data_IF_139750498032
#
_entry.id   IF_139750498032
#
_cell.length_a   1.000
_cell.length_b   1.000
_cell.length_c   1.000
_cell.angle_alpha   90.00
_cell.angle_beta   90.00
_cell.angle_gamma   90.00
#
_symmetry.space_group_name_H-M   'P 1'
#
loop_
_entity.id
_entity.type
_entity.pdbx_description
1 polymer ?
#
# COMPACT_ATOMS: atom_id res chain seq x y z
N UNK A 1 -52.06 9.83 1.28
CA UNK A 1 -52.72 8.86 -0.04
C UNK A 1 -51.63 9.80 -1.21
N UNK A 2 -51.80 8.70 -2.36
CA UNK A 2 -51.51 9.22 -3.60
C UNK A 2 -49.47 9.70 -3.93
N UNK A 3 -49.05 8.85 -3.56
CA UNK A 3 -48.28 7.85 -4.24
C UNK A 3 -49.39 7.83 -5.55
N UNK A 4 -49.11 8.59 -6.55
CA UNK A 4 -49.90 8.39 -7.93
C UNK A 4 -49.53 9.83 -8.57
N UNK A 5 -48.41 9.67 -9.42
CA UNK A 5 -47.81 10.33 -10.35
C UNK A 5 -46.69 9.77 -11.18
N UNK A 6 -46.64 8.13 -11.21
CA UNK A 6 -45.99 7.25 -12.15
C UNK A 6 -46.42 7.33 -13.43
N UNK A 7 -46.07 7.63 -14.14
CA UNK A 7 -46.62 7.72 -16.21
C UNK A 7 -47.09 8.80 -16.50
N UNK A 8 -45.82 9.40 -17.09
CA UNK A 8 -46.06 10.02 -18.43
C UNK A 8 -44.90 9.90 -19.25
N UNK A 9 -44.80 9.27 -19.95
CA UNK A 9 -45.17 8.85 -21.65
C UNK A 9 -43.93 9.19 -22.26
N UNK A 10 -43.14 8.49 -22.34
CA UNK A 10 -42.77 8.07 -23.80
C UNK A 10 -42.31 9.01 -24.75
N UNK A 11 -41.12 9.88 -25.12
CA UNK A 11 -40.91 10.52 -26.22
C UNK A 11 -39.58 10.00 -26.63
N UNK A 12 -39.66 9.34 -27.55
CA UNK A 12 -38.93 8.75 -28.94
C UNK A 12 -38.12 9.74 -29.11
N UNK A 13 -36.96 10.90 -29.50
CA UNK A 13 -36.55 11.35 -30.24
C UNK A 13 -34.71 10.92 -30.52
N UNK A 14 -34.80 10.40 -32.09
CA UNK A 14 -33.50 10.50 -32.57
C UNK A 14 -32.86 11.70 -32.53
N UNK A 15 -31.45 12.04 -32.28
CA UNK A 15 -30.90 13.14 -32.44
C UNK A 15 -29.24 12.74 -32.80
N UNK A 16 -29.02 12.96 -34.15
CA UNK A 16 -27.77 12.63 -35.11
C UNK A 16 -27.06 13.79 -34.25
N UNK A 17 -25.25 12.80 -34.24
CA UNK A 17 -24.08 14.04 -34.44
C UNK A 17 -24.29 15.31 -33.77
N UNK A 18 -23.33 15.76 -32.87
CA UNK A 18 -22.58 16.59 -32.45
C UNK A 18 -21.05 15.86 -32.02
N UNK A 19 -20.16 15.35 -33.14
CA UNK A 19 -18.65 15.34 -32.00
C UNK A 19 -17.95 16.63 -31.81
N UNK A 20 -17.76 16.84 -30.60
CA UNK A 20 -16.94 17.53 -30.52
C UNK A 20 -15.89 16.58 -29.16
N UNK A 21 -14.41 16.88 -29.85
CA UNK A 21 -13.55 15.77 -29.21
C UNK A 21 -12.96 17.32 -28.36
N UNK A 22 -13.02 17.05 -26.54
CA UNK A 22 -12.22 17.66 -26.12
C UNK A 22 -10.53 16.73 -25.79
N UNK A 23 -10.01 17.48 -27.14
CA UNK A 23 -8.37 17.34 -26.78
C UNK A 23 -8.07 18.01 -25.43
N UNK A 24 -8.65 16.75 -24.27
CA UNK A 24 -7.72 17.65 -23.15
C UNK A 24 -6.32 17.21 -22.87
N UNK A 25 -5.77 18.42 -23.10
CA UNK A 25 -4.07 18.33 -22.97
C UNK A 25 -3.58 17.71 -22.05
N UNK A 26 -3.11 16.56 -22.19
CA UNK A 26 -2.11 15.87 -21.74
C UNK A 26 -0.75 16.72 -21.17
N UNK A 27 -0.87 17.90 -20.54
CA UNK A 27 0.33 18.31 -20.61
C UNK A 27 0.50 18.67 -18.76
N UNK A 28 1.40 18.17 -18.50
CA UNK A 28 2.05 17.82 -16.85
C UNK A 28 1.58 16.85 -16.17
N UNK A 29 1.83 15.65 -16.43
CA UNK A 29 1.81 14.13 -15.23
C UNK A 29 3.04 13.70 -15.26
N UNK A 30 4.10 13.83 -15.84
CA UNK A 30 5.25 13.15 -16.09
C UNK A 30 6.19 13.02 -14.37
N UNK A 31 6.10 14.17 -14.38
CA UNK A 31 7.52 14.72 -12.48
C UNK A 31 5.99 13.87 -11.06
N UNK A 32 4.61 14.10 -11.33
CA UNK A 32 3.60 13.74 -10.13
C UNK A 32 3.54 12.41 -10.10
N UNK A 33 3.70 11.32 -11.43
CA UNK A 33 3.49 9.86 -11.35
C UNK A 33 4.97 9.58 -10.84
N UNK A 34 6.03 9.52 -11.16
CA UNK A 34 7.04 9.28 -10.95
C UNK A 34 7.45 9.60 -9.36
N UNK A 35 7.16 10.63 -8.81
CA UNK A 35 7.15 11.37 -7.37
C UNK A 35 6.14 9.73 -6.98
N UNK A 36 4.70 9.30 -7.23
CA UNK A 36 4.30 8.62 -6.08
C UNK A 36 4.27 7.34 -6.82
N UNK A 37 5.45 7.08 -7.98
CA UNK A 37 5.97 5.88 -8.11
C UNK A 37 6.91 5.42 -7.03
N UNK A 38 7.60 6.17 -6.87
CA UNK A 38 8.88 6.13 -5.88
C UNK A 38 8.51 5.89 -4.41
N UNK A 39 7.42 6.97 -4.29
CA UNK A 39 6.69 6.41 -2.59
C UNK A 39 5.72 5.34 -2.52
N UNK A 40 5.27 4.80 -3.29
CA UNK A 40 4.44 3.46 -3.45
C UNK A 40 5.63 2.26 -2.91
N UNK A 41 6.54 2.57 -4.28
CA UNK A 41 7.41 0.88 -4.04
C UNK A 41 8.76 1.18 -2.84
N UNK A 42 8.94 2.75 -2.16
CA UNK A 42 9.01 2.96 -0.93
C UNK A 42 8.07 1.96 0.48
N UNK A 43 7.36 2.41 0.36
CA UNK A 43 5.75 2.08 1.26
C UNK A 43 5.55 0.29 1.09
N UNK A 44 5.69 -0.05 -0.03
CA UNK A 44 5.94 -1.42 -0.16
C UNK A 44 7.03 -2.27 -0.03
N UNK A 45 8.33 -2.00 0.02
CA UNK A 45 9.88 -2.08 0.83
C UNK A 45 9.49 -2.18 2.18
N UNK A 46 8.50 -1.16 2.92
CA UNK A 46 8.90 -1.03 4.33
C UNK A 46 7.64 -2.13 4.94
N UNK A 47 6.92 -2.45 4.15
CA UNK A 47 6.16 -3.83 4.63
C UNK A 47 6.63 -5.19 4.18
N UNK A 48 8.00 -4.93 3.23
CA UNK A 48 8.61 -6.70 3.35
C UNK A 48 9.28 -7.03 4.79
N UNK A 49 9.09 -7.95 5.00
CA UNK A 49 9.54 -8.99 6.18
C UNK A 49 11.23 -8.58 6.32
N UNK A 50 11.82 -9.10 4.94
CA UNK A 50 13.22 -8.95 4.78
C UNK A 50 13.83 -7.62 4.51
N UNK A 51 12.86 -6.36 4.65
CA UNK A 51 13.46 -5.26 4.81
C UNK A 51 14.09 -4.60 6.24
N UNK A 52 15.28 -4.93 6.37
CA UNK A 52 16.19 -4.16 7.61
C UNK A 52 16.62 -2.92 7.82
N UNK A 53 15.72 -1.92 8.21
CA UNK A 53 16.22 -0.70 8.25
C UNK A 53 16.85 -0.20 9.73
N UNK A 54 17.13 -0.74 10.74
CA UNK A 54 17.68 -0.34 11.91
C UNK A 54 18.89 -1.79 12.23
N UNK A 55 19.99 -1.12 12.52
CA UNK A 55 20.62 -2.68 13.07
C UNK A 55 20.69 -1.61 14.82
N UNK A 56 21.74 -2.70 15.54
CA UNK A 56 22.41 -1.82 16.97
C UNK A 56 23.39 -1.96 17.14
N UNK A 57 24.01 -1.52 15.82
CA UNK A 57 25.50 -0.93 15.69
C UNK A 57 25.43 0.24 15.62
N UNK A 58 24.28 1.22 15.71
CA UNK A 58 23.95 2.89 15.41
C UNK A 58 25.09 3.28 13.95
N UNK A 59 26.03 2.35 13.14
CA UNK A 59 25.95 3.00 11.70
C UNK A 59 25.00 3.06 11.28
N UNK A 60 24.98 4.41 9.90
CA UNK A 60 24.37 5.04 9.05
C UNK A 60 24.23 4.05 7.89
N UNK A 61 23.07 3.34 7.39
CA UNK A 61 22.69 2.52 6.10
C UNK A 61 22.67 3.46 5.43
N UNK A 62 23.62 2.59 3.97
CA UNK A 62 24.68 3.15 3.33
C UNK A 62 23.39 3.24 2.06
N UNK A 63 22.31 2.55 1.90
CA UNK A 63 21.11 1.81 0.73
C UNK A 63 20.55 2.77 1.19
N UNK A 64 20.39 3.63 -0.45
CA UNK A 64 19.22 4.62 -1.00
C UNK A 64 17.72 4.09 -0.84
N UNK A 65 17.63 2.99 -0.70
CA UNK A 65 16.38 2.34 -1.06
C UNK A 65 15.49 2.14 0.41
N UNK A 66 16.35 2.32 1.25
CA UNK A 66 15.60 2.42 2.68
C UNK A 66 15.83 0.82 3.61
N UNK A 67 16.26 0.30 2.89
CA UNK A 67 16.35 -1.09 3.74
C UNK A 67 18.01 -1.61 3.38
N UNK A 68 18.47 -2.23 4.23
CA UNK A 68 19.87 -2.45 4.21
C UNK A 68 19.81 -4.15 3.47
N UNK A 69 20.74 -3.57 2.35
CA UNK A 69 20.69 -4.73 1.34
C UNK A 69 21.38 -5.88 1.48
N UNK A 70 21.14 -7.43 1.11
CA UNK A 70 21.72 -8.44 1.83
C UNK A 70 21.39 -8.54 3.40
N UNK A 71 20.99 -8.17 4.33
CA UNK A 71 21.00 -8.07 5.64
C UNK A 71 20.49 -9.55 6.00
N UNK A 72 21.10 -10.36 6.85
CA UNK A 72 20.25 -12.11 7.53
C UNK A 72 19.35 -10.90 8.27
N UNK A 73 18.36 -11.85 7.90
CA UNK A 73 17.15 -11.76 9.05
C UNK A 73 15.70 -11.40 8.67
N UNK A 74 14.93 -10.95 9.26
CA UNK A 74 13.33 -10.22 9.17
C UNK A 74 13.56 -8.97 10.38
N UNK A 75 12.74 -8.23 10.42
CA UNK A 75 12.33 -7.26 10.89
C UNK A 75 10.63 -7.79 10.71
N UNK A 76 10.19 -7.43 12.14
CA UNK A 76 8.71 -7.71 12.96
C UNK A 76 8.55 -6.23 13.44
N UNK A 77 7.91 -5.10 12.69
CA UNK A 77 6.55 -3.91 13.31
C UNK A 77 6.19 -4.59 14.48
N UNK A 78 5.47 -3.05 14.81
CA UNK A 78 4.57 -3.21 16.39
C UNK A 78 3.01 -3.80 15.91
N UNK A 79 2.64 -3.30 14.79
CA UNK A 79 1.69 -3.78 13.70
C UNK A 79 1.80 -5.83 13.89
N UNK A 80 2.88 -6.02 13.42
CA UNK A 80 3.10 -7.88 13.53
C UNK A 80 2.74 -7.97 14.33
N UNK A 81 3.45 -7.75 16.07
CA UNK A 81 3.36 -8.03 17.04
C UNK A 81 1.69 -8.11 17.79
N UNK A 82 1.13 -6.83 17.86
CA UNK A 82 -0.35 -6.67 18.15
C UNK A 82 -1.03 -7.51 17.00
N UNK A 83 -1.10 -7.56 16.01
CA UNK A 83 -1.82 -8.83 15.18
C UNK A 83 -1.62 -9.87 15.39
N UNK A 84 -1.01 -10.02 16.44
CA UNK A 84 -0.80 -11.61 16.85
C UNK A 84 -1.81 -12.01 18.15
N UNK A 85 -1.97 -10.71 18.94
CA UNK A 85 -2.94 -10.71 20.09
C UNK A 85 -2.22 -11.35 21.57
N UNK A 86 -1.01 -11.45 20.87
CA UNK A 86 0.02 -12.19 22.21
C UNK A 86 0.60 -10.72 23.00
N UNK A 87 0.90 -11.30 24.27
CA UNK A 87 1.68 -9.97 25.38
C UNK A 87 2.59 -10.75 25.82
N UNK A 88 3.28 -11.69 25.43
CA UNK A 88 4.21 -12.06 25.53
C UNK A 88 5.38 -12.09 24.29
N UNK A 89 6.56 -11.30 24.04
CA UNK A 89 6.80 -10.92 22.84
C UNK A 89 7.63 -12.47 22.06
N UNK A 90 7.75 -13.26 23.14
CA UNK A 90 9.00 -14.25 22.60
C UNK A 90 7.32 -15.43 21.72
N UNK A 91 6.64 -15.05 22.40
CA UNK A 91 5.52 -16.33 21.66
C UNK A 91 4.53 -15.54 20.50
N UNK A 92 4.88 -13.87 20.74
CA UNK A 92 4.47 -12.99 19.53
C UNK A 92 5.39 -13.75 18.45
N UNK A 93 6.54 -13.24 18.19
CA UNK A 93 7.68 -13.86 17.30
C UNK A 93 7.48 -15.38 17.00
N UNK A 94 7.00 -16.17 17.98
CA UNK A 94 7.28 -17.98 17.62
C UNK A 94 6.28 -18.09 16.37
N UNK A 95 5.16 -17.13 16.94
CA UNK A 95 3.73 -17.61 16.09
C UNK A 95 4.09 -16.16 14.38
N UNK A 96 4.90 -15.47 14.57
CA UNK A 96 5.25 -15.12 13.26
C UNK A 96 6.11 -15.38 12.47
N UNK A 97 7.22 -16.11 13.09
CA UNK A 97 8.40 -16.99 12.29
C UNK A 97 8.61 -18.09 13.33
N UNK A 98 7.94 -19.57 12.75
CA UNK A 98 8.06 -20.51 13.38
C UNK A 98 9.49 -21.32 14.01
N UNK A 99 10.59 -20.55 12.92
CA UNK A 99 12.23 -21.20 13.19
C UNK A 99 12.39 -20.36 14.20
N UNK A 100 11.91 -19.55 14.47
CA UNK A 100 12.18 -18.99 15.90
C UNK A 100 11.37 -19.51 17.56
N UNK A 101 12.22 -20.50 18.01
CA UNK A 101 12.21 -21.01 19.08
C UNK A 101 12.41 -20.31 20.36
N UNK A 102 12.21 -20.61 21.76
CA UNK A 102 12.71 -20.21 22.84
C UNK A 102 13.28 -21.65 23.05
N UNK A 103 14.56 -21.46 23.38
CA UNK A 103 15.41 -22.79 23.90
C UNK A 103 14.92 -23.42 25.13
N UNK A 104 14.84 -24.25 25.94
CA UNK A 104 13.82 -25.00 26.33
C UNK A 104 14.87 -24.69 27.69
#
# INVERSE_FOLDING_TARGET
>A
MRNALLMIALMLGLGLAHAETPIAAVASTDADNADNAAIQTKAALRTERHCIRHTGTRMKVRDRDGCIANAPGRSYGRDDIERTGETDIGRALQRLDPSISRGH
#
